data_IF_759950828548
#
_entry.id   IF_759950828548
#
_cell.length_a   1.000
_cell.length_b   1.000
_cell.length_c   1.000
_cell.angle_alpha   90.00
_cell.angle_beta   90.00
_cell.angle_gamma   90.00
#
_symmetry.space_group_name_H-M   'P 1'
#
loop_
_entity.id
_entity.type
_entity.pdbx_description
1 polymer ?
#
# COMPACT_ATOMS: atom_id res chain seq x y z
N UNK A 1 -6.75 -3.62 5.51
CA UNK A 1 -5.62 -4.49 5.62
C UNK A 1 -4.36 -3.73 4.79
N UNK A 2 -3.78 -4.06 5.30
CA UNK A 2 -2.03 -3.58 4.62
C UNK A 2 -0.76 -4.27 4.11
N UNK A 3 -0.24 -4.40 3.47
CA UNK A 3 0.98 -4.85 3.25
C UNK A 3 1.92 -4.08 2.63
N UNK A 4 3.21 -4.17 2.98
CA UNK A 4 4.44 -3.76 3.09
C UNK A 4 5.08 -5.01 1.83
N UNK A 5 5.70 -4.34 0.70
CA UNK A 5 6.47 -5.34 -0.23
C UNK A 5 8.03 -4.83 -0.23
N UNK A 6 9.28 -5.55 -0.40
CA UNK A 6 9.91 -5.20 -0.26
C UNK A 6 10.92 -6.98 -1.42
N UNK A 7 11.13 -6.22 -3.03
CA UNK A 7 12.38 -6.83 -3.57
C UNK A 7 12.88 -5.50 -4.98
N UNK A 8 13.55 -6.34 -5.60
CA UNK A 8 13.70 -5.98 -6.62
C UNK A 8 13.01 -6.22 -7.97
N UNK A 9 11.70 -6.62 -7.19
CA UNK A 9 10.74 -7.46 -8.34
C UNK A 9 9.36 -6.20 -8.14
N UNK A 10 9.59 -5.33 -7.15
CA UNK A 10 8.44 -4.15 -7.22
C UNK A 10 9.10 -2.67 -7.19
N UNK A 11 9.67 -2.62 -8.27
CA UNK A 11 10.49 -1.29 -8.78
C UNK A 11 9.66 -0.22 -8.80
N UNK A 12 9.39 0.89 -8.21
CA UNK A 12 8.00 1.87 -9.14
C UNK A 12 9.22 2.91 -10.12
N UNK A 13 10.95 2.52 -10.03
CA UNK A 13 11.42 3.58 -10.27
C UNK A 13 12.42 3.19 -11.01
N UNK A 14 13.47 3.40 -12.44
CA UNK A 14 14.85 2.85 -12.99
C UNK A 14 15.85 3.20 -11.96
N UNK A 15 16.09 2.00 -11.73
CA UNK A 15 17.58 1.70 -10.55
C UNK A 15 19.03 1.33 -11.58
N UNK A 16 20.23 2.13 -11.14
CA UNK A 16 21.71 1.61 -11.57
C UNK A 16 22.01 1.03 -10.69
N UNK A 17 22.56 -0.28 -10.93
CA UNK A 17 23.39 -1.02 -9.28
C UNK A 17 24.83 -1.80 -10.21
N UNK A 18 26.06 -0.82 -9.97
CA UNK A 18 27.53 -1.43 -9.70
C UNK A 18 27.42 -2.58 -9.70
N UNK A 19 28.26 -3.72 -9.95
CA UNK A 19 28.52 -4.89 -9.78
C UNK A 19 30.03 -4.95 -9.31
N UNK A 20 30.90 -6.06 -8.49
CA UNK A 20 31.61 -5.71 -7.83
C UNK A 20 32.41 -6.17 -9.28
N UNK A 21 32.82 -6.67 -10.24
CA UNK A 21 33.19 -6.40 -11.51
C UNK A 21 33.42 -4.77 -11.94
N UNK A 22 32.51 -4.10 -11.85
CA UNK A 22 32.51 -2.84 -11.97
C UNK A 22 31.37 -2.44 -13.06
N UNK A 23 30.82 -3.68 -13.28
CA UNK A 23 30.15 -3.03 -14.61
C UNK A 23 28.37 -2.60 -13.98
N UNK A 24 28.02 -1.51 -14.53
CA UNK A 24 26.77 -0.91 -14.31
C UNK A 24 25.58 -1.53 -14.47
N UNK A 25 24.55 -2.23 -14.16
CA UNK A 25 23.38 -2.76 -14.88
C UNK A 25 22.29 -2.04 -14.42
N UNK A 26 21.11 -1.62 -15.15
CA UNK A 26 20.11 -1.13 -15.67
C UNK A 26 18.95 -1.83 -15.07
N UNK A 27 18.24 -1.22 -14.29
CA UNK A 27 16.71 -2.16 -13.94
C UNK A 27 15.68 -1.55 -13.91
N UNK A 28 15.21 -1.56 -15.32
CA UNK A 28 14.23 -0.90 -16.00
C UNK A 28 12.39 -1.12 -15.21
N UNK A 29 11.94 -0.71 -14.31
CA UNK A 29 10.98 -0.57 -13.45
C UNK A 29 9.54 -1.17 -14.03
N UNK A 30 9.28 -0.64 -15.62
CA UNK A 30 8.20 -1.56 -16.54
C UNK A 30 8.76 -2.49 -16.87
N UNK A 31 9.81 -2.92 -17.03
CA UNK A 31 10.24 -4.41 -17.18
C UNK A 31 9.22 -5.80 -16.50
N UNK A 32 8.28 -6.08 -17.85
CA UNK A 32 8.05 -7.25 -17.57
C UNK A 32 8.22 -8.57 -17.03
N UNK A 33 9.55 -8.66 -17.06
CA UNK A 33 10.78 -9.56 -16.48
C UNK A 33 10.93 -9.50 -15.20
N UNK A 34 10.75 -8.83 -14.39
CA UNK A 34 11.16 -8.07 -13.68
C UNK A 34 10.44 -7.67 -12.59
N UNK A 35 9.13 -6.52 -12.95
CA UNK A 35 8.21 -6.43 -12.00
C UNK A 35 6.92 -7.53 -12.14
N UNK A 36 6.50 -7.19 -10.96
CA UNK A 36 5.58 -8.06 -10.03
C UNK A 36 4.25 -7.33 -9.56
N UNK A 37 4.50 -6.15 -9.65
CA UNK A 37 3.08 -5.41 -8.98
C UNK A 37 2.03 -5.43 -9.40
N UNK A 38 1.93 -6.30 -10.58
CA UNK A 38 0.24 -6.20 -11.08
C UNK A 38 0.24 -7.34 -10.75
N UNK A 39 0.82 -7.86 -10.52
CA UNK A 39 0.03 -9.35 -9.50
C UNK A 39 -0.98 -8.79 -8.25
N UNK A 40 -0.63 -7.65 -7.98
CA UNK A 40 -1.05 -7.46 -6.67
C UNK A 40 -2.25 -6.44 -6.61
N UNK A 41 -2.37 -5.22 -7.94
CA UNK A 41 -3.50 -4.31 -8.21
C UNK A 41 -4.71 -5.05 -8.35
N UNK A 42 -4.78 -6.20 -8.34
CA UNK A 42 -6.21 -6.60 -8.22
C UNK A 42 -6.42 -6.48 -6.81
N UNK A 43 -5.89 -6.75 -5.71
CA UNK A 43 -6.70 -6.72 -4.05
C UNK A 43 -6.76 -5.31 -3.89
N UNK A 44 -6.16 -4.10 -4.91
CA UNK A 44 -6.73 -2.59 -4.54
C UNK A 44 -7.54 -2.38 -5.54
N UNK A 45 -8.44 -2.92 -6.67
CA UNK A 45 -8.69 -3.04 -7.67
C UNK A 45 -7.74 -1.77 -8.59
N UNK A 46 -6.87 -1.78 -8.90
CA UNK A 46 -5.99 -0.75 -9.59
C UNK A 46 -6.57 0.69 -9.03
N UNK A 47 -6.67 0.89 -7.89
CA UNK A 47 -6.42 1.91 -6.81
C UNK A 47 -4.68 2.50 -7.19
N UNK A 48 -4.65 3.95 -6.38
CA UNK A 48 -3.08 4.59 -6.42
C UNK A 48 -2.62 3.37 -5.40
N UNK A 49 -1.48 3.08 -5.97
CA UNK A 49 -0.18 2.46 -4.66
C UNK A 49 -0.11 3.42 -3.22
N UNK A 50 0.72 3.24 -2.47
CA UNK A 50 1.51 4.26 -1.71
C UNK A 50 0.07 5.32 -0.94
N UNK A 51 -0.87 4.78 -1.03
CA UNK A 51 -1.93 5.09 -0.22
C UNK A 51 -3.21 4.88 0.47
N UNK A 52 -3.59 5.66 1.57
CA UNK A 52 -4.50 4.41 2.74
C UNK A 52 -5.96 4.28 1.90
N UNK A 53 -6.07 3.44 1.97
CA UNK A 53 -7.41 2.64 1.11
C UNK A 53 -7.81 2.25 2.72
N UNK A 54 -7.60 2.60 3.71
CA UNK A 54 -8.79 1.96 4.81
C UNK A 54 -10.13 2.07 4.94
N UNK A 55 -10.70 3.36 4.53
CA UNK A 55 -12.00 3.35 4.26
C UNK A 55 -12.50 2.73 3.10
N UNK A 56 -13.59 1.96 3.34
CA UNK A 56 -14.10 1.42 2.32
C UNK A 56 -15.18 2.21 1.01
N UNK A 57 -14.69 1.78 -0.64
CA UNK A 57 -15.46 2.86 -1.33
C UNK A 57 -16.77 2.04 -1.88
N UNK A 58 -18.12 2.63 -1.66
CA UNK A 58 -19.35 2.28 -2.48
C UNK A 58 -19.26 2.86 -3.72
N UNK A 59 -19.32 1.71 -4.80
CA UNK A 59 -19.80 2.23 -6.41
C UNK A 59 -21.10 1.34 -6.71
N UNK A 60 -21.41 2.52 -7.12
CA UNK A 60 -23.22 1.96 -8.14
C UNK A 60 -22.92 1.29 -9.63
N UNK A 61 -23.39 0.41 -9.37
CA UNK A 61 -23.69 -0.23 -11.04
C UNK A 61 -25.39 -0.57 -11.03
N UNK A 62 -25.37 -0.10 -12.23
CA UNK A 62 -27.35 -0.02 -12.39
C UNK A 62 -28.28 0.05 -10.51
N UNK A 63 -28.74 -0.69 -10.68
CA UNK A 63 -29.79 -0.71 -9.37
C UNK A 63 -28.84 -1.16 -8.18
N UNK A 64 -27.78 -1.66 -7.92
CA UNK A 64 -26.99 -2.35 -6.80
C UNK A 64 -26.02 -1.40 -6.99
N UNK A 65 -25.84 -1.13 -5.28
CA UNK A 65 -24.38 -0.37 -4.72
C UNK A 65 -23.70 -1.54 -4.12
N UNK A 66 -22.23 -1.36 -4.51
CA UNK A 66 -21.55 -2.58 -3.77
C UNK A 66 -20.38 -1.94 -3.24
N UNK A 67 -19.73 -2.55 -2.08
CA UNK A 67 -19.06 -2.37 -1.25
C UNK A 67 -17.32 -2.98 -1.69
N UNK A 68 -16.68 -1.95 -2.15
CA UNK A 68 -15.18 -1.95 -2.05
C UNK A 68 -14.06 -2.39 -0.98
N UNK A 69 -13.64 -3.54 -0.51
CA UNK A 69 -12.37 -3.85 0.53
C UNK A 69 -11.31 -3.34 0.09
N UNK A 70 -11.00 -2.13 -0.54
CA UNK A 70 -9.39 -2.26 -1.00
C UNK A 70 -8.09 -2.45 -0.02
N UNK A 71 -7.33 -3.28 -0.70
CA UNK A 71 -5.78 -3.63 0.14
C UNK A 71 -5.19 -1.68 0.44
N UNK A 72 -4.62 -1.65 0.70
CA UNK A 72 -3.35 -0.01 1.10
C UNK A 72 -2.09 -1.20 0.66
N UNK A 73 -1.29 -1.12 -0.32
CA UNK A 73 -0.37 -1.43 -0.83
C UNK A 73 0.49 -0.15 -0.98
N UNK A 74 1.71 -0.62 -0.10
CA UNK A 74 2.89 0.07 0.13
C UNK A 74 4.08 -0.51 -0.60
N UNK A 75 4.99 0.10 -1.82
CA UNK A 75 5.96 -0.41 -1.81
C UNK A 75 7.48 0.42 -1.82
N UNK A 76 8.63 0.07 -1.87
CA UNK A 76 9.57 0.84 -1.57
C UNK A 76 10.44 1.09 -3.43
N UNK A 77 10.06 1.89 -4.02
CA UNK A 77 10.12 1.85 -5.43
C UNK A 77 11.72 1.86 -5.65
N UNK A 78 12.54 2.26 -5.28
CA UNK A 78 14.03 2.19 -5.98
C UNK A 78 14.85 1.07 -4.64
N UNK A 79 13.69 0.12 -4.63
CA UNK A 79 14.78 -1.58 -4.06
C UNK A 79 15.51 -1.38 -2.81
N UNK A 80 15.07 -0.23 -1.97
CA UNK A 80 16.05 -0.11 -0.44
C UNK A 80 15.43 -1.19 0.60
N UNK A 81 15.88 -1.24 1.57
CA UNK A 81 14.71 -1.47 2.71
C UNK A 81 14.10 -0.37 2.87
N UNK A 82 12.98 -1.07 3.73
CA UNK A 82 12.33 -0.18 4.06
C UNK A 82 12.27 0.90 5.76
N UNK A 83 12.40 2.23 5.31
CA UNK A 83 11.97 2.96 6.62
C UNK A 83 11.64 2.16 7.57
N UNK A 84 11.48 1.61 9.07
CA UNK A 84 11.28 1.34 10.36
C UNK A 84 9.83 2.26 10.62
N UNK A 85 10.43 3.48 10.97
CA UNK A 85 9.53 4.87 11.40
C UNK A 85 8.53 5.08 10.39
N UNK A 86 9.37 5.04 9.19
CA UNK A 86 7.76 4.98 7.89
C UNK A 86 7.07 4.04 7.67
N UNK A 87 7.57 2.80 7.89
CA UNK A 87 6.32 1.51 7.93
C UNK A 87 5.87 2.27 9.27
N UNK A 88 5.91 2.30 10.32
CA UNK A 88 5.19 2.58 11.68
C UNK A 88 4.54 3.88 11.23
N UNK A 89 4.46 4.97 10.89
CA UNK A 89 3.62 5.78 10.40
C UNK A 89 2.61 5.86 9.83
N UNK A 90 2.78 4.88 8.62
CA UNK A 90 1.88 4.36 7.73
C UNK A 90 0.84 3.61 8.65
N UNK A 91 1.44 3.02 9.31
CA UNK A 91 0.40 1.81 10.16
C UNK A 91 -0.05 2.67 11.30
N UNK A 92 0.48 3.42 11.94
CA UNK A 92 -0.24 4.18 12.88
C UNK A 92 -1.46 5.11 12.17
N UNK A 93 -1.13 5.61 10.77
CA UNK A 93 -2.47 6.46 10.06
C UNK A 93 -3.45 5.69 9.54
N UNK A 94 -3.14 4.47 9.32
CA UNK A 94 -4.30 3.80 8.94
C UNK A 94 -5.00 3.02 10.44
N UNK A 95 -4.21 2.79 11.42
CA UNK A 95 -5.05 2.30 12.27
C UNK A 95 -6.04 3.51 12.88
N UNK A 96 -5.60 5.02 13.03
CA UNK A 96 -6.01 6.21 13.13
C UNK A 96 -7.52 6.04 12.03
N UNK A 97 -7.45 5.82 10.72
CA UNK A 97 -8.49 5.93 9.77
C UNK A 97 -9.46 4.44 10.51
N UNK A 98 -9.21 3.70 11.21
CA UNK A 98 -9.90 2.66 11.31
C UNK A 98 -10.64 2.92 12.71
N UNK A 99 -10.11 3.69 13.63
CA UNK A 99 -10.62 3.94 14.50
C UNK A 99 -11.86 5.35 14.47
N UNK A 100 -11.44 6.37 13.55
CA UNK A 100 -12.58 7.22 13.46
C UNK A 100 -14.21 6.35 12.19
N UNK A 101 -13.55 5.48 11.46
CA UNK A 101 -14.58 4.91 10.78
C UNK A 101 -15.39 4.24 12.21
N UNK A 102 -14.33 3.51 13.23
CA UNK A 102 -15.64 2.90 14.32
C UNK A 102 -15.95 3.90 15.19
N UNK A 103 -15.91 5.10 14.76
CA UNK A 103 -16.29 6.03 15.93
C UNK A 103 -17.35 6.34 16.70
N UNK A 104 -18.28 5.41 16.30
CA UNK A 104 -20.29 4.98 16.68
C UNK A 104 -19.95 4.45 17.42
N UNK A 105 -19.27 3.22 17.63
CA UNK A 105 -19.34 2.11 18.27
C UNK A 105 -18.59 2.09 19.04
N UNK A 106 -17.57 3.37 19.81
CA UNK A 106 -16.49 3.33 19.95
C UNK A 106 -16.84 4.14 21.23
N UNK A 107 -18.11 5.34 20.90
CA UNK A 107 -18.44 6.88 21.49
C UNK A 107 -18.41 6.76 23.01
N UNK A 108 -19.45 5.62 23.50
CA UNK A 108 -20.02 5.09 24.46
C UNK A 108 -18.34 4.79 25.63
N UNK A 109 -17.78 4.15 25.40
CA UNK A 109 -16.30 3.61 26.21
C UNK A 109 -15.21 4.73 26.36
N UNK A 110 -15.54 5.73 25.27
CA UNK A 110 -14.33 6.95 25.48
C UNK A 110 -15.31 8.17 26.37
N UNK A 111 -16.35 8.16 26.53
CA UNK A 111 -16.91 9.27 26.73
C UNK A 111 -17.17 9.20 28.38
N UNK A 112 -17.80 7.29 29.07
CA UNK A 112 -17.84 7.00 30.23
C UNK A 112 -16.61 6.71 30.90
N UNK A 113 -15.97 6.61 30.31
CA UNK A 113 -14.41 6.40 31.02
C UNK A 113 -13.74 7.30 31.53
N UNK A 114 -14.51 8.27 31.92
CA UNK A 114 -14.24 9.61 33.22
C UNK A 114 -14.71 9.32 34.35
#
# INVERSE_FOLDING_TARGET
MYYFWKAQIFLTETISIKRPDGRVVTLEYNSGTLNRLDRLTSANYGMPINTNLCKNKFVKHKDKTIMLQATSIYTQGNGEKWDVKKMFDIMLEISKTSLKVLGSEIFNQITKSK
#
